data_IF_715030377822
#
_entry.id   IF_715030377822
#
_cell.length_a   1.000
_cell.length_b   1.000
_cell.length_c   1.000
_cell.angle_alpha   90.00
_cell.angle_beta   90.00
_cell.angle_gamma   90.00
#
_symmetry.space_group_name_H-M   'P 1'
#
loop_
_entity.id
_entity.type
_entity.pdbx_description
1 polymer ?
#
# COMPACT_ATOMS: atom_id res chain seq x y z
N UNK A 1 -47.22 16.63 13.50
CA UNK A 1 -46.51 16.28 12.22
C UNK A 1 -45.27 16.97 11.84
N UNK A 2 -44.64 15.83 11.18
CA UNK A 2 -42.60 15.87 10.27
C UNK A 2 -43.01 17.11 9.14
N UNK A 3 -42.47 18.20 9.63
CA UNK A 3 -41.15 18.89 8.20
C UNK A 3 -39.87 18.61 8.38
N UNK A 4 -39.18 18.08 7.96
CA UNK A 4 -37.88 18.25 7.41
C UNK A 4 -37.66 19.21 6.01
N UNK A 5 -36.49 19.79 6.16
CA UNK A 5 -35.46 19.54 5.34
C UNK A 5 -34.47 20.90 5.82
N UNK A 6 -33.50 20.18 4.74
CA UNK A 6 -32.18 21.00 5.08
C UNK A 6 -31.33 22.06 4.93
N UNK A 7 -30.86 23.15 5.23
CA UNK A 7 -29.41 23.10 4.76
C UNK A 7 -28.42 22.84 6.16
N UNK A 8 -27.80 21.98 6.16
CA UNK A 8 -26.18 21.78 6.15
C UNK A 8 -25.30 22.52 7.11
N UNK A 9 -25.48 22.87 8.36
CA UNK A 9 -24.28 23.32 9.36
C UNK A 9 -23.08 21.66 8.66
N UNK A 10 -21.82 22.89 9.33
CA UNK A 10 -20.56 21.69 9.68
C UNK A 10 -20.20 22.16 8.11
N UNK A 11 -18.45 23.12 8.26
CA UNK A 11 -17.43 22.76 9.04
C UNK A 11 -17.16 21.47 8.78
N UNK A 12 -15.74 21.32 7.48
CA UNK A 12 -14.59 20.37 8.07
C UNK A 12 -13.79 20.68 6.72
N UNK A 13 -13.10 21.80 6.05
CA UNK A 13 -11.88 21.48 5.42
C UNK A 13 -11.30 20.45 6.19
N UNK A 14 -11.15 19.52 6.35
CA UNK A 14 -9.88 18.78 6.37
C UNK A 14 -9.42 17.57 5.73
N UNK A 15 -8.82 17.61 4.79
CA UNK A 15 -7.81 16.55 4.04
C UNK A 15 -9.13 15.72 2.70
N UNK A 16 -8.53 16.24 1.97
CA UNK A 16 -7.84 14.99 0.46
C UNK A 16 -6.11 14.57 1.33
N UNK A 17 -6.96 13.24 1.82
CA UNK A 17 -5.83 12.73 1.60
C UNK A 17 -6.29 11.47 1.64
N UNK A 18 -7.20 10.66 0.92
CA UNK A 18 -7.53 9.49 0.47
C UNK A 18 -6.08 8.55 0.21
N UNK A 19 -5.41 8.58 1.40
CA UNK A 19 -4.05 7.42 1.63
C UNK A 19 -5.02 6.35 1.91
N UNK A 20 -6.23 5.73 0.30
CA UNK A 20 -6.32 4.65 0.92
C UNK A 20 -5.56 3.34 1.53
N UNK A 21 -5.67 3.18 2.40
CA UNK A 21 -4.85 1.35 3.20
C UNK A 21 -5.51 0.17 2.25
N UNK A 22 -4.32 0.59 1.06
CA UNK A 22 -4.93 -1.12 0.14
C UNK A 22 -4.78 -2.25 1.15
N UNK A 23 -5.56 -2.98 1.41
CA UNK A 23 -5.21 -4.09 2.29
C UNK A 23 -4.53 -5.01 0.93
N UNK A 24 -3.29 -5.26 1.12
CA UNK A 24 -2.44 -6.34 0.61
C UNK A 24 -2.00 -7.54 0.87
N UNK A 25 -3.37 -8.49 0.58
CA UNK A 25 -3.34 -9.67 1.29
C UNK A 25 -2.04 -10.27 1.24
N UNK A 26 -1.28 -9.79 -0.31
CA UNK A 26 -0.15 -10.74 -0.75
C UNK A 26 0.93 -10.16 -1.01
N UNK A 27 0.90 -8.49 -1.34
CA UNK A 27 2.06 -8.28 -1.72
C UNK A 27 2.73 -7.41 -0.48
N UNK A 28 3.92 -7.06 -0.52
CA UNK A 28 4.72 -6.42 0.86
C UNK A 28 5.18 -5.15 -0.07
N UNK A 29 4.05 -4.12 0.76
CA UNK A 29 4.50 -2.94 0.59
C UNK A 29 5.44 -1.93 2.12
N UNK A 30 6.04 -0.96 1.67
CA UNK A 30 6.69 -0.26 2.36
C UNK A 30 5.87 1.20 2.38
N UNK A 31 5.08 1.62 3.19
CA UNK A 31 5.09 3.42 2.85
C UNK A 31 5.32 4.28 3.60
N UNK A 32 6.35 5.16 3.37
CA UNK A 32 7.37 6.25 3.50
C UNK A 32 7.53 7.46 3.23
N UNK A 33 6.61 8.47 3.89
CA UNK A 33 6.58 9.81 3.56
C UNK A 33 5.26 9.85 2.27
N UNK A 34 4.58 8.96 2.46
CA UNK A 34 3.42 8.72 1.37
C UNK A 34 3.60 8.11 -0.06
N UNK A 35 5.33 7.83 0.03
CA UNK A 35 5.51 6.77 -1.46
C UNK A 35 5.11 5.53 -0.43
N UNK A 36 4.56 4.67 -1.98
CA UNK A 36 4.52 3.26 -1.68
C UNK A 36 5.39 2.84 -2.41
N UNK A 37 6.23 1.99 -1.58
CA UNK A 37 7.56 0.85 -2.27
C UNK A 37 7.20 -0.53 -2.09
N UNK A 38 6.99 -1.05 -3.47
CA UNK A 38 6.81 -2.34 -3.69
C UNK A 38 8.37 -3.21 -3.10
N UNK A 39 7.78 -4.29 -2.47
CA UNK A 39 9.00 -4.91 -2.16
C UNK A 39 8.97 -6.72 -2.28
N UNK A 40 10.15 -7.21 -2.56
CA UNK A 40 10.29 -8.63 -3.04
C UNK A 40 9.62 -9.60 -1.92
N UNK A 41 8.55 -10.37 -2.40
CA UNK A 41 8.28 -11.40 -0.96
C UNK A 41 8.85 -11.96 -0.94
N UNK A 42 10.09 -12.33 -1.40
CA UNK A 42 11.41 -13.38 -0.68
C UNK A 42 12.43 -12.83 -0.39
N UNK A 43 12.91 -11.62 -0.73
CA UNK A 43 14.63 -11.14 -0.10
C UNK A 43 14.34 -9.56 0.26
N UNK A 44 12.84 -8.77 0.32
CA UNK A 44 12.47 -7.36 0.61
C UNK A 44 13.35 -6.42 -0.32
N UNK A 45 13.54 -6.62 -1.14
CA UNK A 45 14.54 -5.45 -2.50
C UNK A 45 13.09 -4.40 -2.48
N UNK A 46 13.25 -3.57 -3.00
CA UNK A 46 12.34 -2.64 -3.66
C UNK A 46 12.42 -3.38 -5.05
N UNK A 47 11.15 -3.79 -5.66
CA UNK A 47 10.64 -3.99 -7.18
C UNK A 47 10.24 -2.15 -7.90
N UNK A 48 9.05 -1.89 -6.96
CA UNK A 48 8.95 -0.68 -7.67
C UNK A 48 8.45 0.62 -6.79
N UNK A 49 8.45 1.54 -6.77
CA UNK A 49 7.66 3.00 -6.33
C UNK A 49 6.51 3.15 -7.17
N UNK A 50 5.78 3.52 -6.12
CA UNK A 50 4.24 4.09 -7.09
C UNK A 50 3.25 4.52 -6.00
N UNK A 51 2.12 5.09 -6.44
CA UNK A 51 0.89 5.03 -5.50
C UNK A 51 -0.04 3.95 -6.08
N UNK A 52 -0.14 3.08 -6.74
CA UNK A 52 -0.82 1.46 -6.84
C UNK A 52 0.04 0.59 -7.54
N UNK A 53 -0.15 -0.26 -6.70
CA UNK A 53 0.38 -1.94 -7.35
C UNK A 53 -0.98 -3.25 -7.34
N UNK A 54 -0.30 -3.77 -8.18
CA UNK A 54 -1.51 -5.08 -8.04
C UNK A 54 -0.82 -6.37 -6.90
N UNK A 55 -2.53 -6.16 -6.26
CA UNK A 55 -2.08 -7.90 -5.11
C UNK A 55 -1.73 -8.63 -5.50
N UNK A 56 -0.34 -9.52 -5.72
CA UNK A 56 -0.09 -10.58 -5.89
C UNK A 56 0.86 -10.36 -5.23
N UNK A 57 1.48 -11.90 -5.24
CA UNK A 57 3.37 -11.78 -4.94
C UNK A 57 4.49 -11.35 -6.25
N UNK A 58 5.07 -10.54 -5.39
CA UNK A 58 6.24 -9.91 -6.67
C UNK A 58 7.38 -10.58 -5.75
N UNK A 59 8.24 -10.68 -7.24
CA UNK A 59 9.35 -11.14 -7.21
C UNK A 59 10.39 -10.41 -7.65
N UNK A 60 11.53 -10.29 -7.13
CA UNK A 60 12.79 -9.58 -7.99
C UNK A 60 13.30 -10.48 -9.03
N UNK A 61 14.08 -10.39 -10.16
CA UNK A 61 14.42 -10.48 -11.20
C UNK A 61 15.70 -12.00 -10.96
N UNK A 62 16.03 -11.38 -9.41
CA UNK A 62 17.35 -12.50 -8.76
C UNK A 62 16.68 -13.56 -8.60
N UNK A 63 15.40 -13.22 -7.42
CA UNK A 63 14.90 -14.62 -6.99
C UNK A 63 14.13 -14.88 -7.82
N UNK A 64 12.92 -14.41 -9.05
CA UNK A 64 12.79 -15.65 -10.09
C UNK A 64 13.96 -16.13 -10.70
N UNK A 65 14.89 -15.74 -10.96
CA UNK A 65 15.81 -16.55 -11.14
C UNK A 65 16.64 -17.58 -10.50
N UNK A 66 16.16 -17.68 -8.96
CA UNK A 66 16.86 -18.52 -7.79
C UNK A 66 17.93 -18.10 -7.12
N UNK A 67 18.63 -16.92 -7.71
CA UNK A 67 19.72 -16.44 -7.40
C UNK A 67 19.57 -15.58 -6.18
N UNK A 68 18.56 -15.36 -5.90
CA UNK A 68 18.48 -14.72 -4.40
C UNK A 68 18.88 -15.21 -2.70
N UNK A 69 20.32 -14.83 -2.64
CA UNK A 69 20.62 -15.16 -1.35
C UNK A 69 20.21 -14.61 -0.05
N UNK A 70 19.57 -13.73 -0.51
CA UNK A 70 18.75 -12.90 0.87
C UNK A 70 17.05 -13.46 0.96
N UNK A 71 16.95 -14.20 2.16
CA UNK A 71 16.07 -14.08 2.80
C UNK A 71 15.28 -12.69 3.40
N UNK A 72 14.03 -12.11 3.04
CA UNK A 72 13.18 -11.36 3.45
C UNK A 72 12.61 -12.03 5.15
N UNK A 73 13.23 -11.19 6.32
CA UNK A 73 12.59 -11.54 7.61
C UNK A 73 11.61 -10.70 7.89
N UNK A 74 10.23 -10.85 7.50
CA UNK A 74 9.29 -9.94 7.70
C UNK A 74 8.85 -10.19 9.30
N UNK A 75 9.74 -9.67 9.81
CA UNK A 75 9.48 -9.87 11.29
C UNK A 75 7.27 -8.72 11.71
N UNK A 76 6.74 -9.84 11.96
CA UNK A 76 5.26 -9.92 12.05
C UNK A 76 5.19 -9.66 13.06
#
# INVERSE_FOLDING_TARGET
MAFADKVLLSTLAVWGHSGAFMDYEHAIVKVEDGIVTLLCNNCGSAIAKGAQHEDREHFCTMCMSGNCKAKFKTEK
#
